data_IF_752678619685
#
_entry.id   IF_752678619685
#
_cell.length_a   1.000
_cell.length_b   1.000
_cell.length_c   1.000
_cell.angle_alpha   90.00
_cell.angle_beta   90.00
_cell.angle_gamma   90.00
#
_symmetry.space_group_name_H-M   'P 1'
#
loop_
_entity.id
_entity.type
_entity.pdbx_description
1 polymer ?
#
# COMPACT_ATOMS: atom_id res chain seq x y z
N UNK A 1 -14.53 14.05 10.90
CA UNK A 1 -14.19 13.44 11.06
C UNK A 1 -13.13 14.06 11.36
N UNK A 2 -13.13 14.26 12.13
CA UNK A 2 -11.84 13.66 12.72
C UNK A 2 -11.43 13.77 12.46
N UNK A 3 -11.24 14.01 13.10
CA UNK A 3 -10.57 13.70 13.72
C UNK A 3 -10.81 13.10 14.44
N UNK A 4 -11.04 12.89 15.06
CA UNK A 4 -11.38 12.73 15.29
C UNK A 4 -10.84 12.02 16.37
N UNK A 5 -10.45 11.80 16.65
CA UNK A 5 -9.61 11.15 17.33
C UNK A 5 -8.52 10.41 16.87
N UNK A 6 -8.16 9.97 16.95
CA UNK A 6 -6.54 9.87 16.80
C UNK A 6 -6.39 8.44 16.45
N UNK A 7 -6.68 7.37 17.50
CA UNK A 7 -6.42 5.95 17.72
C UNK A 7 -7.72 5.93 16.63
N UNK A 8 -7.81 4.27 15.91
CA UNK A 8 -8.01 3.60 15.21
C UNK A 8 -8.75 4.37 14.23
N UNK A 9 -8.37 5.71 13.84
CA UNK A 9 -8.31 6.39 12.71
C UNK A 9 -8.03 5.75 11.42
N UNK A 10 -6.91 4.93 11.59
CA UNK A 10 -6.16 4.04 10.57
C UNK A 10 -7.20 3.03 10.17
N UNK A 11 -7.25 2.31 11.38
CA UNK A 11 -8.25 1.06 10.70
C UNK A 11 -9.32 1.36 9.76
N UNK A 12 -10.09 2.64 10.78
CA UNK A 12 -11.19 3.38 9.93
C UNK A 12 -10.75 3.66 8.62
N UNK A 13 -9.34 4.16 8.16
CA UNK A 13 -8.71 4.13 6.80
C UNK A 13 -8.71 2.96 5.64
N UNK A 14 -8.09 1.94 6.55
CA UNK A 14 -7.67 0.66 5.71
C UNK A 14 -8.98 0.04 4.97
N UNK A 15 -9.93 0.15 5.89
CA UNK A 15 -11.11 -0.68 5.66
C UNK A 15 -11.78 -0.24 4.30
N UNK A 16 -12.05 1.35 4.23
CA UNK A 16 -12.49 1.50 2.25
C UNK A 16 -11.37 1.31 1.80
N UNK A 17 -9.96 1.20 1.82
CA UNK A 17 -9.42 1.74 0.67
C UNK A 17 -9.25 -0.14 0.43
N UNK A 18 -9.26 -1.13 1.18
CA UNK A 18 -9.26 -2.36 1.14
C UNK A 18 -10.67 -3.02 0.43
N UNK A 19 -11.59 -2.10 0.39
CA UNK A 19 -12.82 -2.12 -0.53
C UNK A 19 -12.84 -2.07 -1.99
N UNK A 20 -11.59 -0.45 -1.98
CA UNK A 20 -11.31 -0.41 -3.09
C UNK A 20 -10.37 -0.69 -3.91
N UNK A 21 -9.20 -1.74 -3.38
CA UNK A 21 -8.79 -2.78 -3.66
C UNK A 21 -9.40 -3.97 -4.81
N UNK A 22 -10.50 -4.47 -3.57
CA UNK A 22 -11.38 -5.56 -4.57
C UNK A 22 -12.09 -5.34 -5.26
N UNK A 23 -12.26 -4.09 -5.86
CA UNK A 23 -12.97 -3.38 -6.99
C UNK A 23 -12.41 -2.89 -8.05
N UNK A 24 -10.91 -2.84 -7.65
CA UNK A 24 -10.26 -2.65 -8.84
C UNK A 24 -10.16 -3.87 -9.07
N UNK A 25 -9.54 -5.28 -8.08
CA UNK A 25 -9.50 -6.28 -9.05
C UNK A 25 -10.39 -6.87 -9.43
N UNK A 26 -11.66 -6.84 -9.44
CA UNK A 26 -12.57 -7.48 -9.79
C UNK A 26 -13.00 -6.70 -11.02
N UNK A 27 -12.96 -5.56 -10.89
CA UNK A 27 -13.04 -4.51 -12.59
C UNK A 27 -11.93 -5.07 -13.42
N UNK A 28 -11.04 -5.29 -13.01
CA UNK A 28 -9.66 -5.93 -14.00
C UNK A 28 -9.67 -7.32 -14.77
N UNK A 29 -10.31 -8.27 -13.85
CA UNK A 29 -10.91 -9.50 -14.08
C UNK A 29 -11.60 -9.32 -14.99
N UNK A 30 -12.77 -8.77 -14.45
CA UNK A 30 -14.17 -8.29 -15.70
C UNK A 30 -13.64 -8.24 -16.97
N UNK A 31 -12.61 -7.18 -17.36
CA UNK A 31 -12.21 -6.97 -18.51
C UNK A 31 -11.69 -8.85 -19.17
N UNK A 32 -10.49 -9.14 -18.59
CA UNK A 32 -10.17 -10.06 -18.91
C UNK A 32 -10.94 -11.38 -19.04
N UNK A 33 -12.47 -11.45 -18.62
CA UNK A 33 -13.07 -12.45 -18.71
C UNK A 33 -12.89 -13.33 -17.74
N UNK A 34 -12.30 -13.00 -16.78
CA UNK A 34 -12.00 -14.35 -15.78
C UNK A 34 -12.74 -14.24 -14.36
N UNK A 35 -13.14 -15.73 -14.11
CA UNK A 35 -14.61 -15.87 -13.47
C UNK A 35 -13.91 -15.64 -11.82
N UNK A 36 -12.63 -15.44 -11.46
CA UNK A 36 -12.18 -15.59 -10.28
C UNK A 36 -10.41 -15.19 -10.36
N UNK A 37 -10.09 -14.54 -8.73
CA UNK A 37 -8.74 -13.68 -9.01
C UNK A 37 -8.43 -14.70 -7.94
N UNK A 38 -6.79 -15.11 -8.24
CA UNK A 38 -6.39 -15.69 -7.40
C UNK A 38 -5.09 -15.31 -6.31
N UNK A 39 -4.74 -13.96 -6.89
CA UNK A 39 -3.92 -13.21 -6.50
C UNK A 39 -4.20 -11.40 -6.64
N UNK A 40 -3.62 -11.13 -5.62
CA UNK A 40 -3.56 -9.45 -5.84
C UNK A 40 -2.50 -9.05 -5.05
N UNK A 41 -1.36 -8.20 -5.94
CA UNK A 41 -0.37 -7.60 -5.91
C UNK A 41 -0.84 -6.00 -5.61
N UNK A 42 0.05 -5.73 -4.54
CA UNK A 42 -0.23 -4.35 -3.73
C UNK A 42 1.35 -4.01 -3.82
N UNK A 43 1.66 -2.49 -4.17
CA UNK A 43 3.03 -1.69 -3.60
C UNK A 43 2.21 -0.86 -3.03
N UNK A 44 3.15 -0.97 -1.64
CA UNK A 44 2.94 -0.63 -0.48
C UNK A 44 4.10 0.63 -0.19
N UNK A 45 3.92 1.56 -0.14
CA UNK A 45 4.82 2.93 0.40
C UNK A 45 4.95 2.61 1.97
N UNK A 46 6.48 2.75 2.99
CA UNK A 46 6.36 2.24 4.21
C UNK A 46 6.29 3.82 4.69
N UNK A 47 5.89 5.03 3.80
CA UNK A 47 5.05 6.53 4.35
C UNK A 47 3.71 6.45 3.89
N UNK A 48 2.89 6.09 3.39
CA UNK A 48 1.95 6.01 2.40
C UNK A 48 0.87 5.61 3.75
N UNK A 49 1.17 5.29 4.86
CA UNK A 49 0.29 5.47 5.86
C UNK A 49 -0.94 4.22 6.30
N UNK A 50 -0.62 3.28 5.26
CA UNK A 50 -1.06 1.90 5.45
C UNK A 50 -0.65 1.00 5.90
N UNK A 51 -1.12 0.15 7.08
CA UNK A 51 -0.67 -0.88 7.19
C UNK A 51 -1.22 -2.23 6.87
N UNK A 52 0.30 -2.93 6.33
CA UNK A 52 -0.23 -4.28 5.93
C UNK A 52 -0.98 -5.12 5.84
N UNK A 53 -1.09 -5.38 7.21
CA UNK A 53 -1.21 -6.14 8.70
C UNK A 53 -3.30 -6.11 8.47
N UNK A 54 -3.34 -4.61 8.31
CA UNK A 54 -4.61 -4.42 8.98
C UNK A 54 -5.53 -4.56 7.51
N UNK A 55 -4.32 -4.31 6.53
CA UNK A 55 -5.17 -4.49 5.11
C UNK A 55 -5.13 -5.80 4.94
N UNK A 56 -4.41 -7.04 5.43
CA UNK A 56 -4.68 -8.17 4.82
C UNK A 56 -5.84 -8.54 5.57
N UNK A 57 -6.07 -7.87 7.15
CA UNK A 57 -7.42 -8.08 7.49
C UNK A 57 -8.81 -8.15 7.49
N UNK A 58 -8.40 -7.15 6.74
CA UNK A 58 -10.01 -6.23 5.99
C UNK A 58 -10.04 -7.31 4.64
N UNK A 59 -8.92 -7.46 4.20
CA UNK A 59 -9.20 -8.33 2.92
C UNK A 59 -9.89 -9.61 3.21
N UNK A 60 -9.12 -10.48 4.26
CA UNK A 60 -9.90 -11.61 4.71
C UNK A 60 -10.89 -11.73 4.56
N UNK A 61 -11.93 -10.57 5.51
CA UNK A 61 -13.14 -10.68 5.97
C UNK A 61 -13.74 -10.06 4.77
N UNK A 62 -13.90 -8.85 4.45
CA UNK A 62 -14.78 -8.33 3.22
C UNK A 62 -14.15 -9.34 1.49
N UNK A 63 -13.20 -9.85 1.01
CA UNK A 63 -13.04 -10.91 0.24
C UNK A 63 -14.19 -11.64 -0.06
N UNK A 64 -14.85 -12.54 0.80
CA UNK A 64 -15.76 -13.44 0.93
C UNK A 64 -17.40 -12.63 -0.10
N UNK A 65 -17.35 -13.60 -1.46
CA UNK A 65 -18.71 -13.28 -2.04
C UNK A 65 -17.79 -12.38 -3.22
N UNK A 66 -16.60 -12.45 -3.02
CA UNK A 66 -16.43 -10.91 -4.39
C UNK A 66 -15.21 -12.18 -5.28
N UNK A 67 -14.99 -11.61 -6.42
CA UNK A 67 -13.93 -12.25 -7.34
C UNK A 67 -12.96 -12.41 -6.38
N UNK A 68 -12.50 -12.13 -5.63
CA UNK A 68 -11.52 -11.91 -4.89
C UNK A 68 -11.11 -13.28 -3.59
N UNK A 69 -12.37 -13.47 -3.23
CA UNK A 69 -12.56 -14.64 -2.22
C UNK A 69 -11.50 -15.89 -2.67
N UNK A 70 -10.52 -16.00 -1.52
CA UNK A 70 -9.51 -16.66 -1.16
C UNK A 70 -8.04 -16.90 -2.08
N UNK A 71 -8.63 -15.50 -2.52
CA UNK A 71 -7.02 -15.30 -3.27
C UNK A 71 -6.39 -14.37 -1.89
N UNK A 72 -4.79 -14.84 -2.57
CA UNK A 72 -3.62 -14.41 -1.69
C UNK A 72 -3.59 -12.81 -1.82
N UNK A 73 -2.94 -11.91 -1.23
CA UNK A 73 -2.19 -10.82 -1.22
C UNK A 73 -1.25 -10.79 -1.27
N UNK A 74 -0.66 -9.92 -1.97
CA UNK A 74 1.40 -9.99 -2.11
C UNK A 74 1.45 -8.44 -1.97
N UNK A 75 2.10 -8.21 -1.17
CA UNK A 75 2.69 -6.72 -0.55
C UNK A 75 4.51 -6.61 -1.27
N UNK A 76 4.39 -5.68 -2.13
CA UNK A 76 6.01 -5.64 -2.29
C UNK A 76 5.81 -3.88 -1.77
N UNK A 77 7.07 -3.72 -0.51
CA UNK A 77 6.91 -2.66 -0.01
C UNK A 77 8.22 -1.76 -0.45
N UNK A 78 7.86 -0.50 -0.49
CA UNK A 78 8.95 0.45 -1.25
C UNK A 78 9.09 1.48 -0.01
N UNK A 79 10.52 1.26 0.08
CA UNK A 79 11.66 2.44 1.34
C UNK A 79 11.08 3.61 0.61
N UNK A 80 11.24 4.46 2.32
CA UNK A 80 10.87 6.08 1.72
C UNK A 80 12.54 6.57 1.88
N UNK A 81 12.58 7.49 0.98
CA UNK A 81 13.69 7.86 0.43
C UNK A 81 13.49 9.27 0.35
N UNK A 82 14.88 9.94 0.90
CA UNK A 82 14.91 11.78 1.00
C UNK A 82 16.18 11.91 0.01
N UNK A 83 15.99 13.46 0.14
CA UNK A 83 17.10 13.98 -0.49
C UNK A 83 17.72 14.64 0.04
N UNK A 84 18.93 15.07 0.14
CA UNK A 84 20.04 15.78 0.65
C UNK A 84 19.86 16.76 -0.16
N UNK A 85 19.84 17.91 1.66
CA UNK A 85 19.58 19.49 0.68
C UNK A 85 21.40 19.86 0.20
N UNK A 86 22.41 18.91 0.74
CA UNK A 86 23.64 19.52 -0.17
C UNK A 86 24.07 18.87 -1.03
N UNK A 87 24.22 17.54 -0.85
CA UNK A 87 24.58 16.88 -2.42
C UNK A 87 23.54 16.53 -2.97
N UNK A 88 22.40 16.61 -3.14
CA UNK A 88 21.09 16.20 -3.82
C UNK A 88 21.29 14.96 -3.94
N UNK A 89 21.61 13.90 -3.54
CA UNK A 89 21.57 12.75 -3.51
C UNK A 89 20.39 11.87 -2.73
N UNK A 90 19.96 10.82 -3.41
CA UNK A 90 18.83 9.96 -2.63
C UNK A 90 19.64 8.79 -1.65
N UNK A 91 18.70 9.26 -0.41
CA UNK A 91 19.32 8.12 0.92
C UNK A 91 18.23 7.70 1.33
N UNK A 92 18.12 6.33 1.81
CA UNK A 92 17.35 5.82 2.63
C UNK A 92 16.87 6.47 3.96
N UNK A 93 15.67 6.39 4.06
CA UNK A 93 15.32 6.72 5.52
C UNK A 93 15.50 5.73 7.07
N UNK A 94 15.93 6.11 7.51
CA UNK A 94 16.44 5.44 8.92
C UNK A 94 15.61 6.19 10.16
N UNK A 95 14.70 5.14 10.81
CA UNK A 95 13.90 5.78 12.50
C UNK A 95 15.11 6.89 13.00
N UNK A 96 14.51 8.09 12.79
CA UNK A 96 14.95 9.11 13.88
C UNK A 96 15.78 9.61 13.05
N UNK A 97 16.68 9.50 11.87
CA UNK A 97 17.97 10.11 11.38
C UNK A 97 17.47 10.19 10.46
N UNK A 98 17.98 11.75 9.67
CA UNK A 98 16.93 12.29 9.10
C UNK A 98 18.76 12.91 7.41
N UNK A 99 19.61 12.29 8.38
CA UNK A 99 20.93 12.44 7.57
C UNK A 99 21.48 11.62 6.54
N UNK A 100 22.15 13.01 5.63
CA UNK A 100 22.64 12.24 4.69
C UNK A 100 24.25 11.74 5.16
N UNK A 101 25.01 10.53 4.32
CA UNK A 101 26.09 10.32 4.72
C UNK A 101 27.10 11.11 4.71
N UNK A 102 26.86 12.25 3.53
CA UNK A 102 27.86 13.54 3.66
C UNK A 102 27.78 14.67 4.80
N UNK A 103 26.50 14.36 5.41
CA UNK A 103 26.41 15.51 6.67
C UNK A 103 25.53 16.47 6.38
N UNK A 104 24.70 16.32 5.56
CA UNK A 104 23.81 17.06 5.41
C UNK A 104 21.82 16.66 5.54
N UNK A 105 21.41 17.44 5.50
CA UNK A 105 19.79 17.16 5.88
C UNK A 105 18.92 16.61 4.69
N UNK A 106 18.25 15.66 4.68
CA UNK A 106 17.53 15.13 4.16
C UNK A 106 16.46 16.00 4.20
N UNK A 107 15.26 15.77 2.76
CA UNK A 107 14.13 16.22 3.07
C UNK A 107 13.44 15.16 2.16
N UNK A 108 12.09 15.25 2.85
CA UNK A 108 11.10 14.13 2.41
C UNK A 108 10.85 13.69 0.91
N UNK A 109 10.91 12.79 0.06
CA UNK A 109 10.10 12.68 -0.86
C UNK A 109 8.82 12.03 -1.32
N UNK A 110 8.70 12.04 -2.38
CA UNK A 110 7.48 11.11 -3.22
C UNK A 110 7.63 9.51 -2.81
N UNK A 111 8.98 9.16 -2.84
CA UNK A 111 9.00 7.68 -2.83
C UNK A 111 9.00 7.08 -1.32
N UNK A 112 8.20 6.35 -1.32
CA UNK A 112 7.71 5.51 -0.54
C UNK A 112 6.68 5.89 0.40
N UNK A 113 5.77 6.75 -0.95
CA UNK A 113 4.47 7.01 -0.38
C UNK A 113 3.06 5.95 -1.43
N UNK A 114 3.66 5.18 -2.07
CA UNK A 114 2.97 4.86 -2.59
C UNK A 114 1.72 3.54 -2.86
N UNK A 115 0.90 3.24 -3.30
CA UNK A 115 -0.18 2.77 -2.70
C UNK A 115 -1.42 2.03 -3.98
N UNK A 116 -0.82 1.06 -4.37
CA UNK A 116 -1.54 0.92 -5.70
C UNK A 116 -1.54 -0.55 -5.96
N UNK A 117 -2.70 -1.27 -6.66
CA UNK A 117 -2.72 -2.54 -7.23
C UNK A 117 -1.97 -2.56 -8.11
N UNK A 118 -0.33 -3.51 -8.04
CA UNK A 118 0.48 -3.64 -9.20
C UNK A 118 -0.13 -4.87 -10.34
N UNK A 119 -0.62 -5.81 -9.83
CA UNK A 119 -1.28 -6.92 -11.09
C UNK A 119 -1.93 -7.84 -10.31
N UNK A 120 -2.53 -8.18 -10.80
CA UNK A 120 -3.61 -10.03 -10.21
C UNK A 120 -3.32 -10.59 -11.26
N UNK A 121 -3.48 -12.22 -10.76
CA UNK A 121 -3.31 -12.75 -11.03
C UNK A 121 -5.18 -14.02 -11.19
N UNK A 122 -5.61 -14.32 -12.45
CA UNK A 122 -6.88 -14.87 -12.36
C UNK A 122 -6.78 -16.27 -12.75
N UNK A 123 -7.85 -17.06 -12.61
CA UNK A 123 -8.28 -18.58 -13.12
C UNK A 123 -9.30 -18.17 -14.10
N UNK A 124 -9.35 -19.09 -15.11
CA UNK A 124 -10.40 -19.12 -16.23
C UNK A 124 -11.65 -20.12 -15.63
#
# INVERSE_FOLDING_TARGET
>A
FPSREGTGRKTVHELPITQRIIEIAAQAAKERGAERITKVQLVVGDASGYMTDSIQLYFDLISAGSLCEGASLEFETVRSMLRCESCGRLFERKPFDFTCPCGGQGRPTEIGREFYVKAIEVAQ
#
